data_IF_470310053298
#
_entry.id   IF_470310053298
#
_cell.length_a   1.000
_cell.length_b   1.000
_cell.length_c   1.000
_cell.angle_alpha   90.00
_cell.angle_beta   90.00
_cell.angle_gamma   90.00
#
_symmetry.space_group_name_H-M   'P 1'
#
loop_
_entity.id
_entity.type
_entity.pdbx_description
1 polymer ?
#
# COMPACT_ATOMS: atom_id res chain seq x y z
N UNK A 1 -5.89 -3.48 -11.44
CA UNK A 1 -7.09 -3.12 -11.32
C UNK A 1 -7.55 -2.77 -10.59
N UNK A 2 -7.28 -4.05 -9.21
CA UNK A 2 -8.09 -3.89 -7.85
C UNK A 2 -8.25 -3.00 -7.19
N UNK A 3 -7.33 -1.56 -7.47
CA UNK A 3 -7.50 -0.56 -6.42
C UNK A 3 -8.12 0.23 -6.27
N UNK A 4 -9.05 0.29 -5.68
CA UNK A 4 -10.43 1.18 -5.40
C UNK A 4 -9.70 2.57 -4.89
N UNK A 5 -8.38 2.85 -4.46
CA UNK A 5 -8.50 4.22 -3.48
C UNK A 5 -8.99 4.28 -2.25
N UNK A 6 -8.70 3.37 -1.41
CA UNK A 6 -9.21 3.84 0.02
C UNK A 6 -8.06 4.17 0.84
N UNK A 7 -6.71 4.19 0.18
CA UNK A 7 -6.00 5.24 0.92
C UNK A 7 -5.26 4.68 1.99
N UNK A 8 -6.04 3.20 2.92
CA UNK A 8 -5.70 2.69 3.78
C UNK A 8 -3.78 2.37 3.44
N UNK A 9 -3.29 1.81 2.45
CA UNK A 9 -2.13 1.82 2.25
C UNK A 9 -1.05 2.84 2.67
N UNK A 10 -1.58 4.33 2.02
CA UNK A 10 -0.50 5.44 2.13
C UNK A 10 -0.78 6.20 3.87
N UNK A 11 -1.94 5.57 4.51
CA UNK A 11 -2.12 5.64 6.35
C UNK A 11 -1.40 4.84 6.78
N UNK A 12 -1.16 3.69 6.56
CA UNK A 12 -0.05 2.85 7.26
C UNK A 12 0.84 3.04 7.12
N UNK A 13 1.37 2.90 5.91
CA UNK A 13 2.69 3.53 5.12
C UNK A 13 3.01 4.14 4.29
N UNK A 14 2.87 5.72 4.60
CA UNK A 14 3.01 6.89 4.04
C UNK A 14 4.53 6.85 3.40
N UNK A 15 5.65 6.12 3.71
CA UNK A 15 6.40 6.27 3.22
C UNK A 15 6.61 5.46 1.95
N UNK A 16 6.16 4.34 2.05
CA UNK A 16 6.14 3.21 0.87
C UNK A 16 4.94 3.07 -0.20
N UNK A 17 3.84 3.36 -0.18
CA UNK A 17 2.28 3.84 -0.61
C UNK A 17 2.18 5.29 -0.59
N UNK A 18 1.83 5.86 -1.98
CA UNK A 18 1.01 7.19 -1.76
C UNK A 18 -0.34 6.86 -2.41
N UNK A 19 -1.17 7.64 -2.52
CA UNK A 19 -2.17 7.87 -3.61
C UNK A 19 -1.98 8.98 -4.54
N UNK A 20 -1.82 8.63 -5.64
CA UNK A 20 -1.79 9.56 -6.56
C UNK A 20 -3.34 9.05 -7.59
N UNK A 21 -4.09 9.80 -8.15
CA UNK A 21 -4.93 9.67 -8.73
C UNK A 21 -6.35 9.00 -8.55
N UNK A 22 -6.55 8.65 -7.42
CA UNK A 22 -7.30 7.36 -6.93
C UNK A 22 -7.19 5.87 -6.71
N UNK A 23 -5.57 6.17 -6.90
CA UNK A 23 -4.76 4.49 -6.64
C UNK A 23 -3.75 4.84 -6.16
N UNK A 24 -3.11 3.48 -5.59
CA UNK A 24 -1.84 3.25 -4.93
C UNK A 24 -0.53 3.42 -5.51
N UNK A 25 0.36 4.24 -5.39
CA UNK A 25 1.26 3.95 -6.26
C UNK A 25 2.42 3.96 -4.86
N UNK A 26 3.80 3.07 -5.08
CA UNK A 26 4.87 2.36 -4.66
C UNK A 26 5.78 3.72 -4.86
N UNK A 27 6.25 4.23 -4.07
CA UNK A 27 7.34 5.28 -4.04
C UNK A 27 8.59 4.82 -3.54
N UNK A 28 8.33 4.23 -2.71
CA UNK A 28 9.91 3.11 -2.36
C UNK A 28 9.69 1.69 -2.05
N UNK A 29 10.60 0.91 -2.45
CA UNK A 29 10.40 -0.85 -2.27
C UNK A 29 10.56 -1.53 -0.95
N UNK A 30 11.38 -0.33 0.17
CA UNK A 30 11.98 -1.61 1.47
C UNK A 30 10.79 -0.20 2.69
N UNK A 31 9.88 -1.33 3.14
CA UNK A 31 8.98 -1.08 4.38
C UNK A 31 10.30 -0.76 5.50
N UNK A 32 11.10 0.39 5.69
CA UNK A 32 11.67 0.42 6.71
C UNK A 32 11.13 0.85 7.75
N UNK A 33 9.95 1.62 7.83
CA UNK A 33 9.58 2.12 9.07
C UNK A 33 7.80 1.64 9.42
N UNK A 34 7.69 0.58 8.46
CA UNK A 34 6.01 0.21 8.95
C UNK A 34 6.24 -1.30 8.69
N UNK A 35 4.88 -1.88 8.67
CA UNK A 35 4.91 -3.48 8.19
C UNK A 35 4.16 -3.41 7.30
N UNK A 36 4.69 -3.93 6.30
CA UNK A 36 4.62 -4.12 4.78
C UNK A 36 2.77 -5.03 4.49
N UNK A 37 3.36 -6.21 5.25
CA UNK A 37 2.55 -7.56 5.98
C UNK A 37 1.27 -6.47 5.90
N UNK A 38 0.78 -6.20 7.26
CA UNK A 38 -0.25 -5.33 7.80
C UNK A 38 -0.91 -4.49 6.85
N UNK A 39 -0.26 -3.75 5.66
CA UNK A 39 -0.55 -3.26 4.84
C UNK A 39 -1.20 -3.76 4.10
N UNK A 40 -0.99 -5.25 3.71
CA UNK A 40 -1.17 -5.88 2.51
C UNK A 40 -2.48 -6.53 2.92
N UNK A 41 -2.45 -7.07 4.51
CA UNK A 41 -3.37 -7.87 4.99
C UNK A 41 -4.79 -6.52 5.63
N UNK A 42 -4.65 -5.24 5.32
CA UNK A 42 -5.39 -3.99 5.47
C UNK A 42 -6.25 -3.78 4.44
N UNK A 43 -5.44 -4.23 3.34
CA UNK A 43 -5.92 -3.95 1.82
C UNK A 43 -7.82 -4.79 1.54
N UNK A 44 -8.65 -4.04 1.65
CA UNK A 44 -9.85 -4.51 1.61
C UNK A 44 -10.26 -5.38 0.28
N UNK A 45 -9.79 -4.56 -0.87
CA UNK A 45 -9.55 -5.31 -2.25
C UNK A 45 -8.37 -6.27 -2.89
N UNK A 46 -7.27 -6.74 -1.52
CA UNK A 46 -6.11 -7.18 -1.79
C UNK A 46 -4.89 -6.76 -3.14
N UNK A 47 -5.36 -5.63 -2.91
CA UNK A 47 -4.54 -5.06 -4.25
C UNK A 47 -2.71 -5.08 -4.38
N UNK A 48 -2.70 -5.37 -2.69
CA UNK A 48 -1.12 -5.09 -2.37
C UNK A 48 -0.80 -6.72 -2.41
N UNK A 49 0.40 -6.83 -2.71
CA UNK A 49 1.19 -7.93 -2.44
C UNK A 49 2.50 -7.99 -2.71
N UNK A 50 3.15 -8.56 -1.80
CA UNK A 50 4.60 -8.33 -1.94
C UNK A 50 5.45 -9.82 -2.52
N UNK A 51 6.43 -9.77 -3.13
CA UNK A 51 7.04 -10.64 -3.34
C UNK A 51 8.34 -10.79 -2.70
N UNK A 52 8.99 -12.30 -2.49
CA UNK A 52 9.88 -12.15 -1.75
C UNK A 52 10.72 -13.20 -1.98
#
# INVERSE_FOLDING_TARGET
>A
ELCIGCGTCEALCPQVFKLENGKSKVIADECKDCNCDEVVASCPVNAISIEK
#
